data_IF_048863777560
#
_entry.id   IF_048863777560
#
_cell.length_a   1.000
_cell.length_b   1.000
_cell.length_c   1.000
_cell.angle_alpha   90.00
_cell.angle_beta   90.00
_cell.angle_gamma   90.00
#
_symmetry.space_group_name_H-M   'P 1'
#
loop_
_entity.id
_entity.type
_entity.pdbx_description
1 polymer ?
#
# COMPACT_ATOMS: atom_id res chain seq x y z
N UNK A 1 -5.48 -5.63 -26.94
CA UNK A 1 -5.29 -4.34 -27.71
C UNK A 1 -6.26 -3.11 -26.49
N UNK A 2 -5.15 -2.08 -25.63
CA UNK A 2 -6.26 -1.35 -24.77
C UNK A 2 -6.96 -0.41 -25.78
N UNK A 3 -7.73 0.09 -25.76
CA UNK A 3 -9.38 0.99 -26.19
C UNK A 3 -8.77 2.52 -26.59
N UNK A 4 -7.88 2.22 -25.49
CA UNK A 4 -7.36 4.33 -25.37
C UNK A 4 -6.11 4.58 -25.06
N UNK A 5 -5.34 3.58 -25.61
CA UNK A 5 -3.67 4.04 -25.69
C UNK A 5 -2.93 3.28 -26.37
N UNK A 6 -1.70 4.19 -26.98
CA UNK A 6 -0.52 2.90 -27.26
C UNK A 6 0.27 2.97 -26.19
N UNK A 7 0.61 1.78 -25.68
CA UNK A 7 1.88 1.60 -24.11
C UNK A 7 2.86 1.04 -24.99
N UNK A 8 3.77 1.75 -24.73
CA UNK A 8 5.21 1.43 -25.23
C UNK A 8 6.13 0.92 -23.81
N UNK A 9 6.96 -0.56 -24.37
CA UNK A 9 7.42 -1.25 -23.38
C UNK A 9 8.55 -0.58 -23.03
N UNK A 10 9.29 -0.12 -21.81
CA UNK A 10 10.70 0.47 -21.66
C UNK A 10 10.37 1.82 -21.45
N UNK A 11 9.67 2.22 -22.68
CA UNK A 11 9.80 4.03 -22.34
C UNK A 11 8.74 4.54 -21.43
N UNK A 12 9.52 5.02 -19.76
CA UNK A 12 8.55 5.37 -19.05
C UNK A 12 9.90 6.85 -19.12
N UNK A 13 8.79 8.16 -19.02
CA UNK A 13 9.38 9.51 -18.29
C UNK A 13 10.02 9.86 -16.87
N UNK A 14 11.22 10.54 -17.02
CA UNK A 14 11.42 10.47 -15.80
C UNK A 14 10.71 11.01 -14.61
N UNK A 15 9.87 11.88 -14.87
CA UNK A 15 8.49 12.36 -14.04
C UNK A 15 7.23 11.67 -13.35
N UNK A 16 7.37 10.41 -14.14
CA UNK A 16 6.23 8.87 -13.79
C UNK A 16 7.36 8.72 -12.86
N UNK A 17 8.92 8.04 -13.21
CA UNK A 17 9.38 7.47 -11.77
C UNK A 17 9.57 8.69 -10.54
N UNK A 18 9.42 9.70 -10.59
CA UNK A 18 9.57 11.17 -9.40
C UNK A 18 7.74 10.57 -8.94
N UNK A 19 7.03 10.91 -9.82
CA UNK A 19 5.81 10.40 -8.96
C UNK A 19 5.36 8.97 -8.49
N UNK A 20 5.94 7.62 -8.92
CA UNK A 20 6.02 6.41 -8.53
C UNK A 20 6.79 6.97 -7.53
N UNK A 21 7.96 6.90 -7.17
CA UNK A 21 9.20 7.29 -5.91
C UNK A 21 7.89 7.82 -5.00
N UNK A 22 7.35 8.96 -5.21
CA UNK A 22 6.31 10.08 -4.22
C UNK A 22 5.28 9.05 -3.42
N UNK A 23 4.89 8.57 -4.53
CA UNK A 23 3.48 7.56 -4.25
C UNK A 23 4.20 6.14 -2.74
N UNK A 24 5.01 5.28 -3.64
CA UNK A 24 5.77 4.87 -2.47
C UNK A 24 5.93 4.86 -1.10
N UNK A 25 6.62 6.31 -1.22
CA UNK A 25 6.59 7.17 0.09
C UNK A 25 5.60 6.86 1.16
N UNK A 26 5.16 7.63 0.22
CA UNK A 26 3.31 8.13 1.01
C UNK A 26 2.77 7.10 1.36
N UNK A 27 2.79 6.14 0.71
CA UNK A 27 2.29 4.51 1.45
C UNK A 27 3.08 3.46 2.35
N UNK A 28 4.42 4.00 2.45
CA UNK A 28 5.32 3.24 3.28
C UNK A 28 5.03 4.16 4.30
N UNK A 29 4.58 5.25 4.57
CA UNK A 29 4.16 5.97 5.74
C UNK A 29 2.72 5.31 6.20
N UNK A 30 2.18 5.16 5.30
CA UNK A 30 0.91 4.54 5.94
C UNK A 30 0.99 3.33 6.31
N UNK A 31 1.63 2.17 5.73
CA UNK A 31 1.66 1.86 6.38
C UNK A 31 2.15 1.19 8.29
N UNK A 32 3.74 2.47 8.38
CA UNK A 32 3.99 2.27 9.48
C UNK A 32 3.20 2.53 10.78
N UNK A 33 1.97 3.53 9.87
CA UNK A 33 0.70 3.68 10.87
C UNK A 33 0.01 2.95 11.08
N UNK A 34 0.40 1.51 10.42
CA UNK A 34 -0.98 0.51 10.32
C UNK A 34 -1.87 0.68 9.65
N UNK A 35 -2.22 1.66 8.83
CA UNK A 35 -3.65 2.14 7.64
C UNK A 35 -3.67 1.50 6.62
N UNK A 36 -2.76 0.27 6.24
CA UNK A 36 -2.72 -0.31 5.08
C UNK A 36 -2.93 -1.62 5.38
N UNK A 37 -4.19 -2.21 4.40
CA UNK A 37 -4.92 -3.27 4.50
C UNK A 37 -3.60 -4.60 3.69
N UNK A 38 -2.88 -4.23 2.59
CA UNK A 38 -2.18 -4.69 1.89
C UNK A 38 -0.97 -4.07 1.86
N UNK A 39 0.13 -5.20 1.40
CA UNK A 39 1.71 -4.65 1.12
C UNK A 39 1.64 -3.33 0.37
N UNK A 40 2.71 -2.72 0.49
CA UNK A 40 3.02 -1.31 -0.04
C UNK A 40 2.91 -1.55 -1.87
N UNK A 41 3.91 -2.38 -2.11
CA UNK A 41 3.99 -2.85 -3.53
C UNK A 41 3.00 -3.00 -4.43
N UNK A 42 1.63 -4.09 -3.69
CA UNK A 42 0.49 -4.43 -3.96
C UNK A 42 -0.75 -3.11 -4.09
N UNK A 43 -0.09 -2.43 -2.76
CA UNK A 43 -1.42 -0.82 -3.13
C UNK A 43 -0.56 0.07 -4.24
N UNK A 44 1.04 0.03 -4.56
CA UNK A 44 1.06 0.56 -5.48
C UNK A 44 0.89 0.44 -6.70
N UNK A 45 0.83 -1.03 -7.70
CA UNK A 45 -0.01 -1.47 -8.33
C UNK A 45 -1.31 -1.57 -8.65
N UNK A 46 -2.23 -1.41 -7.46
CA UNK A 46 -3.65 -0.83 -7.97
C UNK A 46 -4.19 0.13 -7.52
N UNK A 47 -3.75 1.35 -7.14
CA UNK A 47 -3.74 3.13 -7.35
C UNK A 47 -2.95 3.24 -8.79
N UNK A 48 -1.81 2.44 -8.95
CA UNK A 48 -1.20 2.89 -10.65
C UNK A 48 -2.41 2.80 -11.59
N UNK A 49 -2.67 1.48 -11.54
CA UNK A 49 -3.83 0.77 -12.74
C UNK A 49 -4.97 1.61 -12.77
N UNK A 50 -5.68 2.22 -11.42
CA UNK A 50 -7.03 2.54 -11.26
C UNK A 50 -6.82 4.07 -11.86
N UNK A 51 -5.52 5.02 -11.41
CA UNK A 51 -5.44 6.21 -11.75
C UNK A 51 -4.98 6.16 -13.56
N UNK A 52 -4.57 5.48 -13.88
CA UNK A 52 -4.07 5.13 -15.49
C UNK A 52 -5.57 4.83 -16.16
N UNK A 53 -6.41 4.12 -15.81
CA UNK A 53 -7.87 3.77 -16.47
C UNK A 53 -8.85 4.93 -15.84
N UNK A 54 -8.64 5.58 -15.02
CA UNK A 54 -9.56 6.70 -15.02
C UNK A 54 -9.16 7.80 -16.23
N UNK A 55 -7.42 8.07 -16.09
CA UNK A 55 -6.83 8.97 -16.52
C UNK A 55 -8.09 8.87 -18.39
N UNK A 56 -6.94 7.17 -18.63
CA UNK A 56 -7.72 7.00 -20.38
C UNK A 56 -9.22 7.32 -20.92
N UNK A 57 -10.11 6.75 -19.70
CA UNK A 57 -11.42 7.17 -19.71
C UNK A 57 -12.02 8.44 -19.97
N UNK A 58 -11.30 9.29 -19.11
CA UNK A 58 -11.58 10.78 -19.23
C UNK A 58 -11.11 11.36 -20.21
N UNK A 59 -10.26 10.75 -21.14
CA UNK A 59 -9.52 11.44 -21.84
C UNK A 59 -10.38 10.92 -23.23
N UNK A 60 -11.12 9.64 -23.49
CA UNK A 60 -11.70 9.19 -24.16
C UNK A 60 -13.32 9.87 -24.27
N UNK A 61 -13.87 10.28 -23.26
CA UNK A 61 -14.67 11.63 -23.16
C UNK A 61 -15.18 12.63 -23.95
N UNK A 62 -15.80 13.41 -24.65
CA UNK A 62 -16.36 14.56 -25.13
C UNK A 62 -15.88 15.81 -23.73
N UNK A 63 -15.38 17.18 -24.45
CA UNK A 63 -14.93 17.77 -22.85
C UNK A 63 -16.64 18.30 -22.74
N UNK A 64 -17.26 18.87 -22.86
CA UNK A 64 -18.51 18.61 -23.00
C UNK A 64 -19.38 17.46 -21.64
N UNK A 65 -19.32 16.72 -22.01
CA UNK A 65 -19.44 15.46 -21.47
C UNK A 65 -18.81 14.96 -20.28
N UNK A 66 -17.68 15.19 -20.07
CA UNK A 66 -16.37 14.91 -18.96
C UNK A 66 -16.99 14.54 -17.80
N UNK A 67 -17.62 13.73 -16.84
CA UNK A 67 -17.63 13.60 -15.37
C UNK A 67 -16.43 13.33 -14.87
N UNK A 68 -15.94 14.14 -14.08
CA UNK A 68 -15.04 14.29 -12.76
C UNK A 68 -15.54 13.27 -11.85
N UNK A 69 -17.13 13.17 -11.46
CA UNK A 69 -16.92 12.88 -10.13
C UNK A 69 -16.73 11.29 -10.54
N UNK A 70 -16.49 10.77 -11.59
CA UNK A 70 -16.07 9.18 -11.88
C UNK A 70 -14.51 9.08 -11.41
N UNK A 71 -13.88 9.86 -11.35
CA UNK A 71 -12.52 9.84 -10.98
C UNK A 71 -12.44 10.06 -9.12
N UNK A 72 -13.39 10.82 -8.76
CA UNK A 72 -13.68 11.01 -7.44
C UNK A 72 -14.37 9.90 -6.93
N UNK A 73 -15.27 8.79 -7.38
CA UNK A 73 -15.99 7.83 -6.91
C UNK A 73 -14.69 6.89 -6.94
N UNK A 74 -13.92 6.46 -7.95
CA UNK A 74 -13.04 5.31 -8.60
C UNK A 74 -11.49 5.63 -7.66
N UNK A 75 -11.10 7.06 -7.32
CA UNK A 75 -10.21 7.40 -6.06
C UNK A 75 -10.79 6.65 -4.63
N UNK A 76 -11.52 7.26 -3.87
CA UNK A 76 -12.31 6.96 -2.62
C UNK A 76 -12.72 5.19 -2.41
N UNK A 77 -13.44 4.76 -3.28
CA UNK A 77 -13.00 2.88 -3.95
C UNK A 77 -12.02 2.34 -3.67
N UNK A 78 -10.47 2.88 -4.40
CA UNK A 78 -9.30 2.62 -4.52
C UNK A 78 -8.98 2.66 -2.84
N UNK A 79 -8.65 3.89 -2.19
CA UNK A 79 -8.05 4.15 -1.17
C UNK A 79 -8.75 3.32 -0.05
N UNK A 80 -10.20 3.11 -0.20
CA UNK A 80 -10.92 2.27 0.80
C UNK A 80 -10.63 0.39 0.70
N UNK A 81 -10.19 0.37 -0.62
CA UNK A 81 -9.97 -1.05 -0.33
C UNK A 81 -8.71 -1.36 -0.30
N UNK A 82 -7.53 -0.90 -0.15
CA UNK A 82 -6.14 -0.62 0.42
C UNK A 82 -5.81 -0.33 1.78
N UNK A 83 -6.50 0.84 2.21
CA UNK A 83 -6.34 1.48 3.96
C UNK A 83 -7.53 0.60 4.17
N UNK A 84 -6.82 0.78 5.91
CA UNK A 84 -8.10 0.30 7.16
C UNK A 84 -8.72 1.53 7.11
N UNK A 85 -10.04 1.33 7.79
CA UNK A 85 -10.22 2.84 7.93
C UNK A 85 -9.59 3.11 9.66
N UNK A 86 -9.89 4.51 9.82
CA UNK A 86 -9.10 5.03 11.21
C UNK A 86 -9.77 4.44 12.41
N UNK A 87 -9.27 3.81 13.33
CA UNK A 87 -9.56 2.85 14.02
C UNK A 87 -10.69 3.04 15.06
N UNK A 88 -11.74 2.28 13.96
CA UNK A 88 -12.75 2.14 15.20
C UNK A 88 -12.21 0.98 15.90
N UNK A 89 -12.24 1.52 17.30
CA UNK A 89 -11.96 1.06 18.82
C UNK A 89 -12.48 -0.59 19.08
N UNK A 90 -13.47 -1.00 18.22
CA UNK A 90 -13.81 -1.86 18.11
C UNK A 90 -13.50 -3.00 16.47
N UNK A 91 -12.09 -3.61 16.40
CA UNK A 91 -12.36 -4.42 15.21
C UNK A 91 -11.82 -4.00 13.94
N UNK A 92 -10.58 -4.25 14.07
CA UNK A 92 -9.33 -4.46 13.37
C UNK A 92 -9.41 -5.73 13.20
N UNK A 93 -9.49 -6.37 11.71
CA UNK A 93 -9.49 -8.00 11.86
C UNK A 93 -7.85 -8.18 11.32
N UNK A 94 -8.09 -9.84 11.86
CA UNK A 94 -7.01 -10.45 11.73
C UNK A 94 -5.66 -10.21 11.18
N UNK A 95 -5.96 -9.95 9.57
CA UNK A 95 -4.90 -9.86 8.93
C UNK A 95 -4.03 -8.48 9.47
N UNK A 96 -4.93 -6.96 9.47
CA UNK A 96 -4.64 -5.91 9.78
C UNK A 96 -3.64 -6.03 11.06
N UNK A 97 -4.46 -6.73 12.19
CA UNK A 97 -3.56 -7.06 13.39
C UNK A 97 -1.95 -8.02 13.26
N UNK A 98 -2.25 -8.54 12.49
CA UNK A 98 -0.57 -9.44 12.09
C UNK A 98 0.30 -8.51 11.47
N UNK A 99 0.03 -7.71 10.13
CA UNK A 99 0.64 -6.65 9.46
C UNK A 99 0.83 -5.76 10.22
N UNK A 100 0.30 -5.41 11.49
CA UNK A 100 0.79 -4.48 11.92
C UNK A 100 2.17 -4.57 13.14
N UNK A 101 1.83 -6.29 13.77
CA UNK A 101 2.37 -6.50 14.59
C UNK A 101 3.78 -7.02 14.00
N UNK A 102 3.80 -7.52 13.09
CA UNK A 102 5.70 -7.81 11.63
C UNK A 102 5.97 -6.28 12.12
N UNK A 103 5.47 -5.20 11.70
CA UNK A 103 6.10 -4.13 11.39
C UNK A 103 6.30 -3.54 12.50
N UNK A 104 5.78 -3.54 13.78
CA UNK A 104 6.45 -3.47 15.06
C UNK A 104 7.85 -3.66 15.32
N UNK A 105 7.31 -5.39 15.03
CA UNK A 105 8.68 -6.30 15.35
C UNK A 105 10.26 -5.40 14.55
N UNK A 106 9.48 -5.39 12.97
CA UNK A 106 10.75 -5.37 12.27
C UNK A 106 11.55 -3.50 12.57
N UNK A 107 10.95 -2.67 13.35
CA UNK A 107 10.98 -1.45 13.99
C UNK A 107 11.85 -1.84 15.41
N UNK A 108 11.51 -2.38 15.91
CA UNK A 108 11.94 -2.52 18.01
C UNK A 108 13.77 -3.65 17.16
N UNK A 109 13.46 -4.14 16.20
CA UNK A 109 14.74 -4.94 15.74
C UNK A 109 16.14 -4.36 15.13
N UNK A 110 15.42 -3.36 14.30
CA UNK A 110 16.19 -2.65 13.59
C UNK A 110 16.68 -1.19 14.39
N UNK A 111 16.21 -1.10 15.09
CA UNK A 111 16.29 0.62 16.27
C UNK A 111 16.66 -0.26 17.49
N UNK A 112 16.61 -1.20 18.16
CA UNK A 112 17.31 -1.28 19.11
C UNK A 112 18.74 -1.37 19.45
N UNK A 113 19.14 -0.97 20.60
CA UNK A 113 20.65 -0.73 20.73
C UNK A 113 21.30 -2.20 21.13
N UNK A 114 22.25 -2.57 20.14
CA UNK A 114 22.99 -3.58 20.35
C UNK A 114 23.59 -4.02 21.50
N UNK A 115 23.44 -3.01 22.47
CA UNK A 115 23.96 -4.09 23.83
C UNK A 115 22.44 -3.97 24.84
N UNK A 116 22.10 -5.33 25.52
CA UNK A 116 22.00 -5.64 26.50
C UNK A 116 20.30 -5.58 26.94
N UNK A 117 19.34 -5.69 26.16
CA UNK A 117 17.95 -6.38 26.70
C UNK A 117 16.61 -5.32 25.97
N UNK A 118 16.83 -4.42 24.89
CA UNK A 118 16.01 -3.71 25.23
C UNK A 118 15.28 -4.25 23.80
N UNK A 119 15.73 -5.33 23.17
CA UNK A 119 14.76 -5.88 21.64
C UNK A 119 13.56 -6.34 22.37
N UNK A 120 12.64 -7.43 21.35
CA UNK A 120 11.85 -8.51 21.38
C UNK A 120 12.66 -9.09 22.26
N UNK A 121 12.01 -9.93 23.40
CA UNK A 121 12.51 -11.25 24.13
C UNK A 121 12.14 -12.45 23.53
N UNK A 122 12.57 -12.37 22.50
CA UNK A 122 12.64 -13.71 21.78
C UNK A 122 13.60 -13.73 20.61
N UNK A 123 14.41 -15.51 21.22
CA UNK A 123 15.33 -15.81 20.43
C UNK A 123 14.92 -15.57 18.73
N UNK A 124 15.94 -15.72 17.88
CA UNK A 124 16.27 -15.45 16.24
C UNK A 124 15.48 -16.29 15.71
N UNK A 125 15.44 -17.51 16.76
CA UNK A 125 14.65 -18.61 15.48
C UNK A 125 12.80 -18.99 16.28
N UNK A 126 12.55 -18.17 17.39
CA UNK A 126 11.68 -17.73 17.46
C UNK A 126 10.67 -16.48 17.09
N UNK A 127 11.48 -15.52 17.17
CA UNK A 127 11.22 -14.09 15.84
C UNK A 127 11.22 -13.98 14.38
N UNK A 128 11.50 -15.25 13.85
CA UNK A 128 11.88 -15.68 12.49
C UNK A 128 10.07 -16.53 12.37
N UNK A 129 9.69 -17.57 13.33
CA UNK A 129 9.17 -18.14 13.68
C UNK A 129 7.62 -17.85 13.52
N UNK A 130 7.90 -16.46 14.54
CA UNK A 130 6.59 -15.66 14.59
C UNK A 130 6.15 -14.87 13.25
N UNK A 131 7.54 -14.30 12.74
CA UNK A 131 7.41 -13.48 11.68
C UNK A 131 6.46 -14.13 10.56
N UNK A 132 6.75 -16.09 10.11
CA UNK A 132 6.29 -16.58 9.10
C UNK A 132 4.80 -16.47 9.58
N UNK A 133 4.65 -16.84 10.74
CA UNK A 133 2.72 -17.11 11.13
C UNK A 133 1.97 -15.97 11.25
N UNK A 134 2.63 -14.42 11.07
CA UNK A 134 2.16 -13.11 11.38
C UNK A 134 1.94 -12.87 9.69
N UNK A 135 3.03 -13.36 8.38
CA UNK A 135 2.71 -13.53 7.39
C UNK A 135 1.91 -14.11 6.85
N UNK A 136 1.43 -15.51 7.43
CA UNK A 136 0.14 -16.27 6.82
C UNK A 136 -0.96 -16.21 7.81
N UNK A 137 -1.10 -15.29 8.36
CA UNK A 137 -1.96 -14.52 9.54
C UNK A 137 -2.54 -13.36 8.26
N UNK A 138 -1.59 -13.11 7.72
CA UNK A 138 -1.98 -11.63 6.82
C UNK A 138 -2.62 -12.09 5.44
N UNK A 139 -2.74 -12.82 4.80
CA UNK A 139 -2.87 -13.31 3.54
C UNK A 139 -2.15 -13.35 2.68
#
# INVERSE_FOLDING_TARGET
MLMYGTVQPGRRPPAADEAHALLVRLLRRAAEGGRLRVPVEQATRVIHAATTGATLALIGEESSERDLTTSTRLRDTVIASITTDAPASSGSDLASRALALDAALHTALTTGPPAAGAGVPLRDTETALLREWLQQLAG
#
